data_IF_135231660338
#
_entry.id   IF_135231660338
#
_cell.length_a   1.000
_cell.length_b   1.000
_cell.length_c   1.000
_cell.angle_alpha   90.00
_cell.angle_beta   90.00
_cell.angle_gamma   90.00
#
_symmetry.space_group_name_H-M   'P 1'
#
loop_
_entity.id
_entity.type
_entity.pdbx_description
1 polymer ?
#
# COMPACT_ATOMS: atom_id res chain seq x y z
N UNK A 1 13.73 35.45 -9.26
CA UNK A 1 13.01 35.42 -10.97
C UNK A 1 13.71 34.27 -11.75
N UNK A 2 13.37 32.93 -11.00
CA UNK A 2 13.62 31.72 -12.01
C UNK A 2 12.20 30.99 -12.35
N UNK A 3 11.46 31.04 -13.19
CA UNK A 3 10.22 30.37 -13.70
C UNK A 3 10.28 29.39 -13.66
N UNK A 4 9.07 28.98 -13.09
CA UNK A 4 8.47 27.55 -13.40
C UNK A 4 7.97 27.01 -15.24
N UNK A 5 9.05 26.14 -15.23
CA UNK A 5 8.79 25.99 -16.95
C UNK A 5 9.15 24.81 -16.84
N UNK A 6 8.46 23.63 -16.07
CA UNK A 6 8.75 21.58 -17.12
C UNK A 6 8.00 21.13 -16.20
N UNK A 7 6.95 21.83 -16.13
CA UNK A 7 5.77 21.11 -15.42
C UNK A 7 4.76 20.99 -16.41
N UNK A 8 4.94 20.39 -17.83
CA UNK A 8 4.20 20.42 -18.95
C UNK A 8 4.62 19.53 -19.93
N UNK A 9 5.03 18.36 -20.18
CA UNK A 9 5.66 17.12 -20.85
C UNK A 9 5.40 15.70 -20.52
N UNK A 10 4.86 14.45 -20.74
CA UNK A 10 4.17 14.61 -22.04
C UNK A 10 2.77 14.02 -21.72
N UNK A 11 1.67 14.70 -22.29
CA UNK A 11 0.62 14.15 -22.69
C UNK A 11 1.01 14.52 -24.14
N UNK A 12 1.46 13.36 -24.98
CA UNK A 12 1.14 13.41 -26.64
C UNK A 12 1.60 12.47 -27.02
N UNK A 13 0.55 10.87 -27.55
CA UNK A 13 1.11 10.89 -28.44
C UNK A 13 -0.85 10.50 -28.66
N UNK A 14 -0.54 11.74 -29.93
CA UNK A 14 -2.08 11.93 -31.05
C UNK A 14 -2.22 10.49 -31.35
N UNK A 15 -3.41 9.95 -30.88
CA UNK A 15 -4.04 8.88 -31.54
C UNK A 15 -5.68 9.82 -30.68
N UNK A 16 -6.43 10.18 -32.22
CA UNK A 16 -7.61 11.27 -31.57
C UNK A 16 -8.53 10.00 -31.48
N UNK A 17 -8.82 10.13 -30.04
CA UNK A 17 -10.11 9.85 -29.19
C UNK A 17 -11.14 10.28 -29.09
N UNK A 18 -12.35 10.81 -29.34
CA UNK A 18 -13.41 11.65 -29.08
C UNK A 18 -13.28 11.46 -27.93
N UNK A 19 -13.75 13.70 -27.68
CA UNK A 19 -13.64 13.90 -26.15
C UNK A 19 -15.26 13.84 -25.65
N UNK A 20 -15.71 12.75 -25.98
CA UNK A 20 -16.76 11.95 -25.18
C UNK A 20 -17.04 10.60 -24.56
N UNK A 21 -15.97 10.25 -24.19
CA UNK A 21 -15.82 9.15 -23.23
C UNK A 21 -15.48 9.23 -21.95
N UNK A 22 -16.58 8.98 -21.08
CA UNK A 22 -16.39 9.45 -19.65
C UNK A 22 -14.82 8.18 -19.69
N UNK A 23 -13.90 9.22 -19.15
CA UNK A 23 -12.52 8.12 -18.96
C UNK A 23 -12.76 6.77 -18.12
N UNK A 24 -12.35 5.50 -18.75
CA UNK A 24 -13.29 4.19 -18.30
C UNK A 24 -11.93 4.33 -17.06
N UNK A 25 -12.97 4.37 -15.64
CA UNK A 25 -11.48 4.23 -14.51
C UNK A 25 -10.95 2.27 -14.47
N UNK A 26 -10.22 2.73 -15.27
CA UNK A 26 -9.53 1.14 -15.58
C UNK A 26 -9.21 0.93 -13.64
N UNK A 27 -10.02 -0.18 -13.33
CA UNK A 27 -9.90 -0.89 -11.94
C UNK A 27 -8.10 -1.25 -11.98
N UNK A 28 -7.61 -0.98 -11.33
CA UNK A 28 -6.36 -1.09 -10.47
C UNK A 28 -5.70 -2.19 -9.81
N UNK A 29 -6.60 -3.33 -9.74
CA UNK A 29 -6.75 -4.48 -8.24
C UNK A 29 -5.79 -4.74 -8.48
N UNK A 30 -5.19 -5.62 -7.59
CA UNK A 30 -3.94 -5.90 -7.42
C UNK A 30 -4.01 -7.35 -8.07
N UNK A 31 -3.19 -8.42 -8.55
CA UNK A 31 -3.34 -9.16 -9.33
C UNK A 31 -2.74 -10.90 -8.51
N UNK A 32 -2.13 -10.04 -7.96
CA UNK A 32 -1.34 -12.07 -6.84
C UNK A 32 -2.38 -11.17 -5.41
N UNK A 33 -3.13 -12.45 -5.28
CA UNK A 33 -4.18 -12.28 -3.83
C UNK A 33 -3.73 -13.84 -2.95
N UNK A 34 -3.22 -14.23 -3.04
CA UNK A 34 -3.24 -15.41 -2.14
C UNK A 34 -2.75 -15.11 -0.70
N UNK A 35 -2.52 -15.99 0.17
CA UNK A 35 -2.94 -16.01 1.26
C UNK A 35 -1.66 -17.03 1.83
N UNK A 36 -1.11 -16.56 3.22
CA UNK A 36 -0.21 -17.34 3.76
C UNK A 36 -1.21 -18.27 4.72
N UNK A 37 -1.04 -18.86 5.33
CA UNK A 37 -2.11 -19.73 6.65
C UNK A 37 -0.95 -20.23 7.47
N UNK A 38 -1.59 -20.21 8.95
CA UNK A 38 -0.63 -20.93 9.80
C UNK A 38 -1.18 -22.63 10.26
N UNK A 39 -0.76 -23.26 8.85
CA UNK A 39 -1.18 -24.63 8.59
C UNK A 39 -0.09 -25.59 7.74
N UNK A 40 0.25 -26.28 8.56
CA UNK A 40 1.05 -27.09 7.74
C UNK A 40 1.06 -27.21 6.38
N UNK A 41 -0.11 -27.82 6.10
CA UNK A 41 -0.43 -28.14 4.54
C UNK A 41 -0.76 -27.29 3.51
N UNK A 42 -0.48 -25.66 3.81
CA UNK A 42 -0.73 -24.48 3.09
C UNK A 42 0.25 -24.26 2.12
N UNK A 43 0.28 -24.36 1.01
CA UNK A 43 0.98 -23.83 -0.32
C UNK A 43 1.95 -22.89 0.14
N UNK A 44 1.41 -21.55 1.01
CA UNK A 44 1.74 -20.55 1.87
C UNK A 44 2.14 -20.93 3.08
N UNK A 45 2.58 -21.39 4.25
CA UNK A 45 2.68 -21.65 5.23
C UNK A 45 3.32 -20.79 5.98
N UNK A 46 3.09 -20.10 7.02
CA UNK A 46 3.87 -19.16 8.26
C UNK A 46 5.12 -19.57 8.43
N UNK A 47 6.53 -19.48 7.76
CA UNK A 47 6.94 -19.64 8.13
C UNK A 47 8.54 -18.80 8.56
N UNK A 48 9.17 -18.45 9.48
CA UNK A 48 10.59 -17.70 10.07
C UNK A 48 11.47 -17.77 8.50
N UNK A 49 12.20 -16.63 8.14
CA UNK A 49 12.88 -16.64 7.13
C UNK A 49 12.32 -17.06 5.88
N UNK A 50 11.51 -17.15 5.44
CA UNK A 50 10.57 -17.67 4.14
C UNK A 50 9.96 -16.38 3.35
N UNK A 51 9.81 -15.24 4.27
CA UNK A 51 8.98 -14.31 3.02
C UNK A 51 9.51 -13.04 3.57
N UNK A 52 9.37 -12.33 1.92
CA UNK A 52 10.29 -10.84 1.85
C UNK A 52 9.06 -9.88 1.62
N UNK A 53 9.30 -8.97 2.09
CA UNK A 53 8.13 -7.63 1.45
C UNK A 53 9.18 -6.58 0.46
N UNK A 54 8.94 -6.34 -0.34
CA UNK A 54 9.34 -5.40 -1.45
C UNK A 54 8.51 -4.03 -0.87
N UNK A 55 9.04 -3.17 -0.20
CA UNK A 55 8.00 -1.74 -0.05
C UNK A 55 8.85 -1.08 -0.70
N UNK A 56 8.21 0.80 -0.48
CA UNK A 56 8.74 1.70 -0.99
C UNK A 56 8.64 2.79 0.47
N UNK A 57 9.41 3.40 1.08
CA UNK A 57 9.28 4.50 2.06
C UNK A 57 8.41 5.63 1.62
N UNK A 58 8.16 5.99 0.75
CA UNK A 58 7.20 7.29 -0.01
C UNK A 58 6.01 6.35 -0.36
N UNK A 59 5.80 4.93 0.06
CA UNK A 59 3.93 4.60 -0.40
C UNK A 59 3.79 4.38 1.15
N UNK A 60 2.41 4.84 1.43
CA UNK A 60 1.62 5.13 2.29
C UNK A 60 0.92 3.43 2.35
N UNK A 61 0.84 2.79 1.03
CA UNK A 61 0.39 0.99 1.37
C UNK A 61 1.58 0.30 1.91
N UNK A 62 2.24 0.60 1.38
CA UNK A 62 3.50 -0.63 1.48
C UNK A 62 4.09 0.11 3.14
N UNK A 63 3.65 1.33 3.82
CA UNK A 63 4.44 1.65 4.77
C UNK A 63 2.89 1.14 6.06
N UNK A 64 1.88 0.58 5.77
CA UNK A 64 1.25 -0.15 6.79
C UNK A 64 1.24 -1.32 6.74
N UNK A 65 2.28 -2.31 6.11
CA UNK A 65 2.98 -3.16 6.14
C UNK A 65 4.28 -3.35 7.18
N UNK A 66 4.95 -2.35 7.19
CA UNK A 66 6.03 -2.13 7.54
C UNK A 66 5.18 -1.96 8.90
N UNK A 67 4.38 -0.89 9.60
CA UNK A 67 3.82 -0.49 10.83
C UNK A 67 3.29 -1.99 11.52
N UNK A 68 2.56 -2.33 10.35
CA UNK A 68 2.00 -4.00 11.05
C UNK A 68 3.29 -5.27 11.56
N UNK A 69 4.05 -5.13 10.61
CA UNK A 69 5.38 -6.01 10.94
C UNK A 69 6.66 -5.51 12.08
N UNK A 70 6.48 -4.29 12.30
CA UNK A 70 6.84 -3.76 13.47
C UNK A 70 5.89 -3.70 15.13
N UNK A 71 4.66 -3.27 14.65
CA UNK A 71 3.70 -3.91 16.13
C UNK A 71 3.37 -5.12 16.02
N UNK A 72 3.36 -5.86 15.46
CA UNK A 72 3.63 -7.32 15.51
C UNK A 72 5.08 -8.35 16.32
N UNK A 73 6.13 -7.62 15.92
CA UNK A 73 7.64 -7.66 16.38
C UNK A 73 7.91 -9.01 15.44
N UNK A 74 7.75 -8.53 14.12
CA UNK A 74 8.09 -9.60 13.04
C UNK A 74 9.24 -9.40 12.47
N UNK A 75 10.39 -8.64 12.65
CA UNK A 75 11.34 -8.78 12.81
C UNK A 75 12.63 -9.74 12.30
N UNK A 76 12.21 -10.18 13.18
CA UNK A 76 13.16 -11.48 12.84
C UNK A 76 12.40 -12.67 12.00
N UNK A 77 11.46 -12.56 12.05
CA UNK A 77 10.43 -13.11 10.76
C UNK A 77 10.36 -13.32 9.10
N UNK A 78 10.12 -11.64 8.93
CA UNK A 78 9.75 -11.59 7.79
C UNK A 78 10.73 -10.36 7.50
N UNK A 79 11.69 -10.91 6.44
CA UNK A 79 12.32 -9.40 5.90
C UNK A 79 11.97 -8.66 5.28
N UNK A 80 13.05 -7.51 4.73
CA UNK A 80 12.11 -6.74 4.06
C UNK A 80 13.73 -5.51 3.02
N UNK A 81 12.99 -5.08 2.25
CA UNK A 81 13.60 -3.79 1.19
C UNK A 81 12.89 -3.03 0.44
N UNK A 82 13.64 -2.21 0.81
CA UNK A 82 12.67 -0.68 -0.11
C UNK A 82 13.05 -0.04 -1.22
N UNK A 83 12.57 -0.35 -2.59
CA UNK A 83 13.18 0.26 -3.49
C UNK A 83 13.31 1.58 -3.28
N UNK A 84 14.34 2.24 -4.76
CA UNK A 84 14.41 3.81 -4.57
C UNK A 84 13.11 4.89 -4.09
N UNK A 85 13.14 5.53 -3.76
CA UNK A 85 12.11 6.69 -3.67
C UNK A 85 12.21 7.35 -4.81
N UNK A 86 12.63 7.22 -5.57
CA UNK A 86 12.52 8.13 -7.03
C UNK A 86 12.22 6.71 -8.54
N UNK A 87 10.69 7.41 -8.18
CA UNK A 87 10.10 6.09 -9.49
C UNK A 87 11.09 6.54 -10.86
N UNK A 88 11.81 5.24 -11.70
CA UNK A 88 12.05 5.79 -12.77
C UNK A 88 10.93 5.88 -14.27
N UNK A 89 10.71 7.19 -14.29
CA UNK A 89 10.08 7.43 -14.99
C UNK A 89 10.30 7.34 -16.52
N UNK A 90 11.76 7.10 -16.30
CA UNK A 90 12.83 6.74 -18.05
C UNK A 90 12.41 5.67 -18.29
N UNK A 91 11.49 5.11 -19.66
CA UNK A 91 11.30 4.33 -19.94
C UNK A 91 9.88 3.31 -19.36
N UNK A 92 9.63 3.99 -18.41
CA UNK A 92 8.09 3.61 -17.78
C UNK A 92 8.62 2.45 -16.63
N UNK A 93 9.95 2.39 -16.34
CA UNK A 93 10.07 1.10 -15.68
C UNK A 93 9.95 1.28 -14.15
N UNK A 94 9.22 1.89 -13.70
CA UNK A 94 8.84 2.19 -12.49
C UNK A 94 9.87 1.83 -11.11
N UNK A 95 9.44 1.21 -10.58
CA UNK A 95 10.34 0.98 -8.61
C UNK A 95 11.39 1.07 -9.26
N UNK A 96 12.65 1.00 -9.12
CA UNK A 96 14.01 0.78 -9.11
C UNK A 96 14.96 0.33 -8.16
N UNK A 97 15.67 -0.73 -8.33
CA UNK A 97 16.90 -1.45 -7.25
C UNK A 97 18.06 -0.52 -7.70
N UNK A 98 18.34 0.64 -7.03
CA UNK A 98 19.37 1.66 -7.33
C UNK A 98 20.76 0.97 -6.06
N UNK A 99 21.73 1.91 -6.23
CA UNK A 99 22.96 1.32 -5.73
C UNK A 99 22.61 1.72 -4.42
N UNK A 100 21.74 2.82 -3.38
CA UNK A 100 21.42 2.70 -2.42
C UNK A 100 20.46 1.85 -1.90
N UNK A 101 19.69 0.82 -2.66
CA UNK A 101 18.24 0.79 -1.90
C UNK A 101 18.29 -0.92 -3.33
N UNK A 102 19.25 -1.33 -3.40
CA UNK A 102 19.70 -3.01 -3.92
C UNK A 102 18.71 -3.78 -3.94
N UNK A 103 18.34 -4.95 -4.47
CA UNK A 103 17.22 -6.01 -4.17
C UNK A 103 18.50 -6.83 -3.70
N UNK A 104 18.39 -7.58 -2.46
CA UNK A 104 18.97 -8.45 -0.97
C UNK A 104 18.95 -9.54 -1.78
N UNK A 105 18.25 -10.33 -2.70
CA UNK A 105 17.65 -11.55 -2.90
C UNK A 105 18.29 -11.85 -5.09
N UNK A 106 18.11 -10.76 -5.55
CA UNK A 106 18.32 -10.81 -7.21
C UNK A 106 19.25 -9.88 -7.25
N UNK A 107 20.60 -10.01 -7.12
CA UNK A 107 22.06 -9.02 -7.54
C UNK A 107 21.85 -8.52 -9.01
N UNK A 108 21.56 -9.28 -9.64
CA UNK A 108 20.83 -8.82 -11.42
C UNK A 108 19.46 -7.85 -11.35
N UNK A 109 19.05 -7.80 -10.93
CA UNK A 109 17.46 -7.09 -10.99
C UNK A 109 18.11 -5.80 -10.51
N UNK A 110 17.47 -4.46 -11.30
CA UNK A 110 17.38 -3.66 -11.84
C UNK A 110 15.94 -2.51 -11.35
N UNK A 111 14.97 -3.45 -11.25
CA UNK A 111 13.66 -2.90 -11.48
C UNK A 111 12.72 -3.87 -10.09
N UNK A 112 11.67 -3.60 -10.02
CA UNK A 112 10.99 -4.54 -9.39
C UNK A 112 9.50 -5.09 -10.12
N UNK A 113 9.74 -4.62 -11.50
CA UNK A 113 8.92 -5.41 -12.54
C UNK A 113 9.94 -6.55 -12.90
N UNK A 114 11.14 -7.24 -12.84
CA UNK A 114 11.87 -8.34 -12.52
C UNK A 114 11.14 -9.20 -11.58
N UNK A 115 11.28 -8.62 -10.57
CA UNK A 115 10.29 -9.88 -9.42
C UNK A 115 8.90 -10.25 -9.88
N UNK A 116 8.16 -9.75 -10.30
CA UNK A 116 6.66 -9.59 -11.11
C UNK A 116 6.82 -10.72 -12.08
N UNK A 117 8.08 -10.37 -12.88
CA UNK A 117 8.12 -11.36 -14.26
C UNK A 117 8.95 -12.75 -14.11
N UNK A 118 9.08 -13.01 -12.53
CA UNK A 118 10.01 -13.90 -11.84
C UNK A 118 8.36 -14.93 -11.52
N UNK A 119 7.22 -14.23 -11.10
CA UNK A 119 6.13 -14.90 -10.66
C UNK A 119 5.52 -15.07 -11.91
N UNK A 120 5.05 -14.39 -12.67
CA UNK A 120 4.60 -14.29 -14.12
C UNK A 120 5.46 -13.86 -14.77
N UNK A 121 5.97 -14.99 -16.17
CA UNK A 121 6.99 -14.32 -17.09
C UNK A 121 6.15 -13.07 -18.43
N UNK A 122 4.69 -12.93 -17.95
CA UNK A 122 4.16 -12.48 -19.08
C UNK A 122 2.88 -11.08 -18.35
N UNK A 123 3.51 -11.22 -17.26
CA UNK A 123 2.63 -10.02 -16.41
C UNK A 123 3.25 -8.27 -17.09
N UNK A 124 1.82 -8.06 -17.14
CA UNK A 124 1.76 -6.90 -18.45
C UNK A 124 1.15 -5.62 -17.12
N UNK A 125 0.49 -5.82 -16.40
CA UNK A 125 -0.17 -4.96 -15.27
C UNK A 125 0.62 -4.27 -14.35
N UNK A 126 -0.12 -3.38 -13.43
CA UNK A 126 0.72 -2.69 -12.40
C UNK A 126 1.82 -3.52 -11.69
N UNK A 127 3.03 -2.91 -11.49
CA UNK A 127 4.16 -3.12 -10.76
C UNK A 127 3.80 -2.08 -9.59
N UNK A 128 3.70 -2.71 -8.47
CA UNK A 128 3.62 -2.00 -7.04
C UNK A 128 4.02 -2.43 -5.84
N UNK A 129 4.02 -1.37 -5.09
CA UNK A 129 4.49 -2.00 -3.17
C UNK A 129 3.23 -1.76 -2.38
N UNK A 130 3.38 -2.06 -1.47
CA UNK A 130 4.00 -3.47 -1.32
C UNK A 130 3.78 -4.72 -1.81
N UNK A 131 4.86 -5.76 -2.09
CA UNK A 131 4.48 -7.02 -2.52
C UNK A 131 5.31 -8.04 -1.24
N UNK A 132 4.51 -8.83 -1.09
CA UNK A 132 4.61 -10.07 -0.38
C UNK A 132 4.80 -11.38 -0.79
N UNK A 133 6.51 -11.45 -0.85
CA UNK A 133 7.40 -12.15 -2.05
C UNK A 133 7.73 -13.99 -0.88
N UNK A 134 7.48 -15.00 -1.42
CA UNK A 134 8.06 -16.35 -1.07
C UNK A 134 9.30 -16.48 -1.34
N UNK A 135 10.25 -16.18 -0.71
CA UNK A 135 11.97 -16.67 -1.48
C UNK A 135 12.05 -18.36 -1.57
N UNK A 136 11.18 -18.55 -0.93
CA UNK A 136 11.42 -20.17 -0.90
C UNK A 136 10.98 -20.87 -2.94
N UNK A 137 9.56 -20.37 -3.26
CA UNK A 137 9.05 -20.75 -4.24
C UNK A 137 8.92 -19.78 -5.53
N UNK A 138 10.10 -18.43 -5.12
CA UNK A 138 10.55 -17.31 -6.02
C UNK A 138 9.34 -16.88 -6.20
N UNK A 139 8.08 -16.31 -5.66
CA UNK A 139 6.96 -16.16 -6.05
C UNK A 139 6.23 -15.42 -5.37
N UNK A 140 5.52 -14.66 -5.95
CA UNK A 140 4.69 -12.96 -5.05
C UNK A 140 3.57 -14.00 -5.07
N UNK A 141 3.19 -13.77 -3.10
CA UNK A 141 2.30 -14.42 -3.11
C UNK A 141 1.23 -13.21 -3.00
N UNK A 142 1.30 -11.65 -2.45
CA UNK A 142 0.40 -11.04 -2.43
C UNK A 142 0.77 -9.31 -2.60
N UNK A 143 0.09 -9.06 -3.45
CA UNK A 143 0.38 -7.31 -3.61
C UNK A 143 -0.65 -6.22 -3.03
N UNK A 144 -1.67 -6.72 -2.10
CA UNK A 144 -2.90 -6.04 -1.78
C UNK A 144 -2.18 -5.65 -0.08
N UNK A 145 -2.03 -4.43 0.32
CA UNK A 145 -2.09 -4.12 1.27
C UNK A 145 -2.83 -4.51 2.17
N UNK A 146 -4.02 -4.14 2.56
CA UNK A 146 -4.90 -4.50 3.55
C UNK A 146 -5.09 -6.23 3.91
N UNK A 147 -4.88 -6.88 2.86
CA UNK A 147 -4.87 -8.52 3.02
C UNK A 147 -3.28 -8.93 3.35
N UNK A 148 -2.04 -8.34 2.87
CA UNK A 148 -0.66 -8.62 3.71
C UNK A 148 -0.97 -7.94 5.46
N UNK A 149 -1.47 -6.67 5.40
CA UNK A 149 -1.41 -6.65 7.39
C UNK A 149 -2.78 -7.52 8.44
N UNK A 150 -3.61 -8.01 7.54
CA UNK A 150 -4.45 -9.56 7.80
C UNK A 150 -3.52 -10.78 8.05
N UNK A 151 -2.78 -11.02 6.87
CA UNK A 151 -1.83 -11.88 7.64
C UNK A 151 -0.72 -11.41 8.56
N UNK A 152 -0.11 -10.62 8.39
CA UNK A 152 0.90 -9.83 9.48
C UNK A 152 0.34 -10.52 10.83
N UNK A 153 -1.47 -9.68 10.90
CA UNK A 153 -1.31 -9.72 11.87
C UNK A 153 -2.06 -11.11 13.21
N UNK A 154 -2.01 -11.90 12.30
CA UNK A 154 -2.81 -13.15 12.57
C UNK A 154 -1.78 -14.46 12.20
N UNK A 155 -1.55 -14.69 10.97
CA UNK A 155 -0.62 -15.82 10.20
C UNK A 155 0.14 -16.00 11.10
N UNK A 156 1.03 -15.14 11.67
CA UNK A 156 2.60 -15.29 12.09
C UNK A 156 2.76 -15.29 13.65
N UNK A 157 1.12 -15.66 14.09
CA UNK A 157 1.34 -15.25 15.71
C UNK A 157 2.78 -16.01 16.96
N UNK A 158 2.42 -17.44 16.05
CA UNK A 158 3.72 -18.45 16.65
C UNK A 158 4.70 -18.28 16.83
N UNK A 159 5.13 -17.04 15.67
CA UNK A 159 6.26 -16.30 15.79
C UNK A 159 6.92 -14.75 16.34
N UNK A 160 5.37 -14.05 16.51
CA UNK A 160 5.52 -13.19 17.09
C UNK A 160 5.89 -12.93 18.29
N UNK A 161 6.65 -11.43 18.15
CA UNK A 161 6.86 -11.32 19.95
C UNK A 161 5.71 -10.65 20.58
N UNK A 162 4.94 -10.05 20.08
CA UNK A 162 3.53 -9.49 20.66
C UNK A 162 2.50 -10.67 20.09
N UNK A 163 2.28 -11.65 19.88
CA UNK A 163 1.29 -12.77 19.48
C UNK A 163 -0.42 -12.12 19.73
N UNK A 164 -0.47 -11.97 21.33
CA UNK A 164 -1.75 -11.43 22.09
C UNK A 164 -2.21 -9.92 21.14
N UNK A 165 -1.48 -8.86 20.75
CA UNK A 165 -2.10 -7.99 19.62
C UNK A 165 -2.40 -8.39 18.89
N UNK A 166 -3.95 -7.80 18.33
CA UNK A 166 -4.78 -8.42 17.18
C UNK A 166 -5.50 -7.21 17.05
N UNK A 167 -4.93 -6.30 15.85
CA UNK A 167 -5.40 -5.19 14.64
C UNK A 167 -7.06 -5.17 14.28
N UNK A 168 -7.51 -6.56 14.11
CA UNK A 168 -8.47 -6.88 13.64
C UNK A 168 -9.41 -7.96 14.63
N UNK A 169 -9.74 -7.44 15.60
CA UNK A 169 -10.15 -7.97 16.78
C UNK A 169 -12.23 -8.74 16.21
N UNK A 170 -12.65 -9.85 16.50
CA UNK A 170 -13.50 -10.15 16.28
C UNK A 170 -15.05 -9.24 16.44
N UNK A 171 -15.14 -8.48 17.63
CA UNK A 171 -15.94 -7.38 18.34
C UNK A 171 -16.12 -6.12 17.40
N UNK A 172 -15.22 -6.12 16.77
CA UNK A 172 -15.07 -4.87 15.96
C UNK A 172 -14.58 -4.86 14.78
N UNK A 173 -14.93 -5.93 14.08
CA UNK A 173 -14.34 -5.65 12.23
C UNK A 173 -15.78 -5.40 11.88
N UNK A 174 -16.98 -5.46 12.43
CA UNK A 174 -17.73 -4.16 11.22
C UNK A 174 -17.50 -2.95 11.51
N UNK A 175 -17.33 -2.40 12.55
CA UNK A 175 -16.82 -1.06 12.71
C UNK A 175 -15.94 -0.38 11.89
N UNK A 176 -14.38 -1.37 11.70
CA UNK A 176 -13.42 -1.12 11.56
C UNK A 176 -13.43 -1.34 9.80
N UNK A 177 -14.69 -2.40 9.29
CA UNK A 177 -14.92 -2.31 7.91
C UNK A 177 -15.63 -1.17 7.42
N UNK A 178 -15.88 -0.17 8.07
CA UNK A 178 -16.87 0.61 7.65
C UNK A 178 -15.83 1.82 7.87
N UNK A 179 -15.29 2.00 8.78
CA UNK A 179 -14.36 3.06 8.93
C UNK A 179 -13.19 2.91 7.89
N UNK A 180 -12.94 1.86 7.41
CA UNK A 180 -11.92 1.70 6.81
C UNK A 180 -12.34 1.63 5.00
N UNK A 181 -13.72 1.52 4.87
CA UNK A 181 -14.21 1.84 3.31
C UNK A 181 -14.17 3.19 3.48
N UNK A 182 -15.08 4.27 4.40
CA UNK A 182 -15.12 5.42 4.29
C UNK A 182 -13.26 6.17 4.60
N UNK A 183 -12.95 5.72 5.02
CA UNK A 183 -11.05 6.40 5.06
C UNK A 183 -10.61 6.11 3.84
N UNK A 184 -10.51 4.69 3.52
CA UNK A 184 -9.94 4.83 1.74
C UNK A 184 -10.65 5.47 0.88
N UNK A 185 -12.06 5.87 0.76
CA UNK A 185 -12.41 6.55 -0.41
C UNK A 185 -12.36 7.85 -0.10
N UNK A 186 -12.41 8.60 0.84
CA UNK A 186 -12.27 9.92 1.39
C UNK A 186 -11.15 10.19 1.90
N UNK A 187 -10.59 9.79 2.26
CA UNK A 187 -9.19 10.42 2.71
C UNK A 187 -8.20 9.74 2.20
N UNK A 188 -7.77 8.42 2.15
CA UNK A 188 -6.48 7.67 1.64
C UNK A 188 -6.71 7.79 0.23
N UNK A 189 -7.33 7.78 -0.39
CA UNK A 189 -7.69 7.81 -2.09
C UNK A 189 -8.27 8.86 -2.46
N UNK A 190 -8.76 9.71 -1.92
CA UNK A 190 -9.07 11.05 -2.06
C UNK A 190 -7.69 12.08 -2.25
N UNK A 191 -6.67 12.29 -1.61
CA UNK A 191 -5.55 13.03 -1.45
C UNK A 191 -5.04 13.01 -3.11
N UNK A 192 -4.83 11.75 -3.58
CA UNK A 192 -4.53 11.12 -4.95
C UNK A 192 -5.52 11.67 -5.82
N UNK A 193 -7.09 11.40 -5.98
CA UNK A 193 -8.18 12.35 -6.38
C UNK A 193 -7.85 13.29 -7.08
N UNK A 194 -7.70 14.14 -5.29
CA UNK A 194 -7.54 15.89 -6.01
C UNK A 194 -6.07 16.06 -6.66
N UNK A 195 -4.74 15.47 -5.88
CA UNK A 195 -3.37 16.04 -6.43
C UNK A 195 -3.28 15.63 -8.04
N UNK A 196 -4.03 14.87 -8.55
CA UNK A 196 -4.09 14.14 -9.83
C UNK A 196 -5.45 14.57 -10.71
N UNK A 197 -6.15 15.57 -9.89
CA UNK A 197 -7.34 16.01 -11.01
C UNK A 197 -6.76 16.80 -12.11
N UNK A 198 -7.95 16.64 -13.33
CA UNK A 198 -7.78 17.00 -14.15
C UNK A 198 -8.94 18.38 -14.52
N UNK A 199 -9.95 18.45 -14.04
CA UNK A 199 -11.01 19.54 -13.97
C UNK A 199 -10.81 20.04 -12.69
N UNK A 200 -11.51 21.36 -12.16
CA UNK A 200 -11.96 22.05 -11.05
C UNK A 200 -13.03 21.01 -10.59
N UNK A 201 -13.94 20.56 -11.16
CA UNK A 201 -14.69 19.65 -10.30
C UNK A 201 -14.75 18.84 -9.63
N UNK A 202 -13.42 17.97 -10.00
CA UNK A 202 -13.33 16.27 -9.80
C UNK A 202 -12.34 16.75 -8.54
N UNK A 203 -11.29 17.85 -8.57
CA UNK A 203 -10.58 18.66 -7.55
C UNK A 203 -11.21 18.65 -6.43
N UNK A 204 -12.29 19.45 -6.74
CA UNK A 204 -12.95 20.41 -5.70
C UNK A 204 -14.10 19.23 -4.84
N UNK A 205 -14.64 18.49 -5.83
CA UNK A 205 -15.32 16.91 -5.04
C UNK A 205 -14.59 15.95 -4.17
N UNK A 206 -12.90 15.96 -4.58
CA UNK A 206 -11.93 15.61 -3.62
C UNK A 206 -11.92 16.17 -2.29
N UNK A 207 -11.75 17.49 -2.98
CA UNK A 207 -11.49 18.80 -1.65
C UNK A 207 -12.54 18.33 -0.57
N UNK A 208 -13.66 18.30 -1.09
CA UNK A 208 -14.84 18.55 -0.06
C UNK A 208 -15.31 16.69 0.56
N UNK A 209 -14.57 16.05 -0.07
CA UNK A 209 -14.53 14.64 0.93
C UNK A 209 -13.67 14.41 1.47
N UNK A 210 -12.21 14.56 1.38
CA UNK A 210 -10.93 15.09 2.63
C UNK A 210 -11.47 15.65 3.70
N UNK A 211 -11.72 17.10 3.42
CA UNK A 211 -12.06 17.98 4.59
C UNK A 211 -13.51 17.57 5.22
N UNK A 212 -14.39 17.05 5.01
CA UNK A 212 -15.83 16.37 5.66
C UNK A 212 -15.11 15.06 6.73
N UNK A 213 -14.30 14.45 5.71
CA UNK A 213 -13.69 13.07 6.52
C UNK A 213 -13.25 13.47 7.72
N UNK A 214 -12.06 14.18 7.69
CA UNK A 214 -11.62 14.87 8.78
C UNK A 214 -12.09 15.35 9.56
N UNK A 215 -13.20 16.16 9.63
CA UNK A 215 -14.02 16.74 10.83
C UNK A 215 -14.81 15.95 11.71
N UNK A 216 -15.30 14.46 10.33
CA UNK A 216 -15.92 13.40 11.23
C UNK A 216 -14.84 12.59 12.27
N UNK A 217 -13.45 12.15 12.02
CA UNK A 217 -12.51 11.70 12.72
C UNK A 217 -11.94 12.27 13.52
N UNK A 218 -11.82 13.99 13.69
CA UNK A 218 -12.10 15.03 14.59
C UNK A 218 -12.81 14.58 15.67
N UNK A 219 -14.24 14.57 15.39
CA UNK A 219 -15.04 14.45 16.44
C UNK A 219 -14.86 12.55 17.19
N UNK A 220 -14.19 11.85 16.60
CA UNK A 220 -14.20 10.18 17.18
C UNK A 220 -13.21 10.31 18.19
N UNK A 221 -12.14 11.08 17.04
CA UNK A 221 -10.86 11.33 18.04
C UNK A 221 -10.77 12.18 19.38
N UNK A 222 -11.54 13.23 19.61
CA UNK A 222 -11.75 13.93 20.62
C UNK A 222 -12.29 13.38 22.10
N UNK A 223 -12.84 12.04 21.76
CA UNK A 223 -14.10 11.13 22.77
C UNK A 223 -13.07 10.17 22.76
N UNK A 224 -12.27 9.21 21.97
CA UNK A 224 -11.87 8.39 21.63
C UNK A 224 -10.03 8.25 21.48
N UNK A 225 -9.49 7.71 22.33
CA UNK A 225 -8.07 7.57 22.09
C UNK A 225 -7.68 6.69 20.23
N UNK A 226 -8.58 5.94 20.15
CA UNK A 226 -8.13 5.40 18.78
C UNK A 226 -9.65 5.37 18.07
N UNK A 227 -9.59 5.30 16.48
CA UNK A 227 -10.92 4.66 15.79
C UNK A 227 -12.06 4.37 15.97
N UNK A 228 -11.91 3.27 16.00
CA UNK A 228 -12.51 1.55 16.14
C UNK A 228 -13.01 1.70 18.08
N UNK A 229 -12.27 2.19 19.04
CA UNK A 229 -12.09 1.88 20.47
C UNK A 229 -11.68 2.43 21.21
N UNK A 230 -12.11 2.96 22.58
CA UNK A 230 -10.91 4.49 23.37
C UNK A 230 -9.90 3.39 23.71
N UNK A 231 -9.58 2.26 23.72
CA UNK A 231 -8.25 1.74 24.27
C UNK A 231 -7.69 0.62 23.18
N UNK A 232 -7.82 0.33 21.94
CA UNK A 232 -7.36 -0.62 21.09
C UNK A 232 -6.73 0.10 19.76
N UNK A 233 -5.91 -0.12 19.44
CA UNK A 233 -5.40 0.20 18.15
C UNK A 233 -5.99 -1.22 17.70
N UNK A 234 -6.59 -0.58 16.11
CA UNK A 234 -6.86 -0.89 15.14
C UNK A 234 -5.95 -1.14 13.79
N UNK A 235 -6.07 -1.78 12.69
CA UNK A 235 -5.86 -1.82 11.22
C UNK A 235 -6.26 -0.47 10.52
N UNK A 236 -7.63 -0.05 11.44
CA UNK A 236 -8.23 1.43 10.84
C UNK A 236 -7.33 2.47 10.82
N UNK A 237 -6.20 2.66 12.19
CA UNK A 237 -5.92 3.20 12.66
C UNK A 237 -4.45 3.57 12.05
N UNK A 238 -4.29 2.67 12.00
CA UNK A 238 -2.72 2.15 11.01
C UNK A 238 -2.97 2.73 9.45
N UNK A 239 -4.52 2.61 8.79
CA UNK A 239 -4.49 2.83 7.70
C UNK A 239 -4.80 4.18 7.57
N UNK A 240 -5.28 4.79 8.72
CA UNK A 240 -5.82 6.21 8.59
C UNK A 240 -3.88 7.18 8.45
N UNK A 241 -3.25 6.53 9.84
CA UNK A 241 -2.03 7.22 10.09
C UNK A 241 -0.85 7.22 9.06
N UNK A 242 -0.91 6.59 8.23
CA UNK A 242 0.41 6.25 7.01
C UNK A 242 0.24 7.16 6.28
N UNK A 243 -1.88 7.84 6.09
CA UNK A 243 -1.86 9.38 4.75
C UNK A 243 -1.93 10.10 5.85
N UNK A 244 -2.29 10.30 6.93
CA UNK A 244 -1.49 11.43 8.38
C UNK A 244 -0.85 12.40 8.27
N UNK A 245 0.58 10.86 8.62
CA UNK A 245 1.80 11.28 8.79
C UNK A 245 2.26 11.79 6.78
N UNK A 246 1.89 11.90 5.90
CA UNK A 246 2.32 12.64 5.00
C UNK A 246 1.52 13.67 4.20
N UNK A 247 0.40 13.65 5.05
CA UNK A 247 -0.50 15.26 4.55
C UNK A 247 0.29 16.50 4.81
N UNK A 248 0.74 17.24 5.63
CA UNK A 248 1.38 18.44 6.07
C UNK A 248 2.52 18.50 4.70
N UNK A 249 3.48 17.72 4.80
CA UNK A 249 4.89 17.54 4.20
C UNK A 249 4.81 17.19 2.64
N UNK A 250 3.34 16.68 2.45
CA UNK A 250 3.28 16.44 0.51
C UNK A 250 1.84 16.74 -0.30
N UNK A 251 0.51 16.05 0.47
CA UNK A 251 -1.23 16.28 0.20
C UNK A 251 -0.93 17.91 0.83
#
# INVERSE_FOLDING_TARGET
TFRNKQYLSMATKNESVPVNEKPEVVKNEPTFRNWIKDDETAAFKAEPNRYHLYVSYGCPWAHRTLVVRKLKGLEDVISYSSVDSFLDRAKGCGWAFSKSYPDPHHSNFTHLKEVYRLSDPNFDGRVTVPVLFDLKTQNIVNNESPEIIRMLNSEFNRFAKNPDLDLYPESLRSKIDSLNDEIYSKFNNAVYRAGFAKTQEVYESAFHDIFQILDKLEVILSESRYLASSNKLTEADVRLWTTLVRFDPVY
#
